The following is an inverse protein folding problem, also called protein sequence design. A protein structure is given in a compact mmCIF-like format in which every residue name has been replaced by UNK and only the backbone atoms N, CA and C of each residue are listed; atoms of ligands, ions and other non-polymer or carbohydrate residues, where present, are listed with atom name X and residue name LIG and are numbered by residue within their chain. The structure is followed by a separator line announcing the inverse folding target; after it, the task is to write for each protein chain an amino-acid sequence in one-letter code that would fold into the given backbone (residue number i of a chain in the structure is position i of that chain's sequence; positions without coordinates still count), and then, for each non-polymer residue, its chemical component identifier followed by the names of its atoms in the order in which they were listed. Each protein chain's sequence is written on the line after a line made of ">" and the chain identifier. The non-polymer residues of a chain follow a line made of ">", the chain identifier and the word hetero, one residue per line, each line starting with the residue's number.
data_IF_647381619285
#
_entry.id   IF_647381619285
#
_cell.length_a   1.000
_cell.length_b   1.000
_cell.length_c   1.000
_cell.angle_alpha   90.00
_cell.angle_beta   90.00
_cell.angle_gamma   90.00
#
_symmetry.space_group_name_H-M   'P 1'
#
loop_
_entity.id
_entity.type
_entity.pdbx_description
1 polymer ?
#
# COMPACT_ATOMS: atom_id res chain seq x y z
N UNK A 1 -10.85 45.56 8.20
CA UNK A 1 -10.12 44.73 7.59
C UNK A 1 -11.70 43.94 7.28
N UNK A 2 -11.56 43.23 6.20
CA UNK A 2 -12.41 42.28 5.73
C UNK A 2 -11.94 40.99 5.36
N UNK A 3 -11.66 40.28 6.53
CA UNK A 3 -11.23 38.68 6.56
C UNK A 3 -12.58 37.97 5.46
N UNK A 4 -11.59 38.10 4.45
CA UNK A 4 -11.93 36.83 3.34
C UNK A 4 -12.27 35.04 4.23
N UNK A 5 -13.94 35.09 4.31
CA UNK A 5 -14.36 34.23 4.88
C UNK A 5 -13.74 32.47 4.19
N UNK A 6 -13.44 32.29 2.59
CA UNK A 6 -12.69 31.55 2.42
C UNK A 6 -11.31 31.19 2.27
N UNK A 7 -10.74 32.14 2.80
CA UNK A 7 -9.26 32.04 3.48
C UNK A 7 -9.15 30.91 4.59
N UNK A 8 -9.93 31.34 5.66
CA UNK A 8 -10.11 30.77 6.71
C UNK A 8 -10.04 29.44 6.93
N UNK A 9 -10.43 28.68 5.45
CA UNK A 9 -11.09 26.93 5.74
C UNK A 9 -10.31 26.98 4.01
N UNK A 10 -9.33 26.27 4.37
CA UNK A 10 -8.49 25.50 3.67
C UNK A 10 -8.94 24.45 2.92
N UNK A 11 -9.32 23.53 1.64
CA UNK A 11 -9.81 22.32 1.64
C UNK A 11 -8.52 21.50 0.94
N UNK A 12 -8.66 20.47 1.95
CA UNK A 12 -7.99 19.37 1.59
C UNK A 12 -8.40 18.73 0.59
N UNK A 13 -7.52 18.21 -0.39
CA UNK A 13 -8.15 17.57 -1.60
C UNK A 13 -7.07 16.40 -1.20
N UNK A 14 -7.83 15.23 -1.25
CA UNK A 14 -6.87 13.82 -1.80
C UNK A 14 -7.55 13.03 -2.72
N UNK A 15 -6.63 12.18 -3.71
CA UNK A 15 -6.53 11.32 -3.95
C UNK A 15 -6.48 9.74 -3.73
N UNK A 16 -7.21 8.89 -3.87
CA UNK A 16 -7.51 7.85 -3.63
C UNK A 16 -7.32 6.80 -5.16
N UNK A 17 -5.90 5.83 -5.22
CA UNK A 17 -6.50 5.46 -6.46
C UNK A 17 -5.89 4.02 -6.70
N UNK A 18 -6.56 2.82 -7.08
CA UNK A 18 -6.15 1.51 -7.27
C UNK A 18 -4.68 1.63 -7.83
N UNK A 19 -3.26 1.24 -7.65
CA UNK A 19 -2.03 0.49 -8.44
C UNK A 19 -1.92 -0.89 -8.47
N UNK A 20 -1.22 -1.32 -7.26
CA UNK A 20 -1.45 -2.84 -7.91
C UNK A 20 -2.13 -4.11 -7.14
N UNK A 21 -3.31 -4.15 -6.76
CA UNK A 21 -4.45 -4.50 -6.86
C UNK A 21 -4.40 -5.63 -7.98
N UNK A 22 -4.08 -7.24 -7.02
CA UNK A 22 -4.80 -8.19 -7.45
C UNK A 22 -6.21 -8.68 -7.97
N UNK A 23 -6.58 -8.51 -9.04
CA UNK A 23 -7.67 -8.21 -9.74
C UNK A 23 -8.38 -9.63 -9.63
N UNK A 24 -7.54 -11.10 -9.77
CA UNK A 24 -7.62 -12.68 -9.48
C UNK A 24 -8.23 -12.64 -8.19
N UNK A 25 -7.37 -11.94 -6.99
CA UNK A 25 -8.01 -12.36 -5.49
C UNK A 25 -8.59 -11.12 -4.88
N UNK A 26 -8.26 -9.92 -5.17
CA UNK A 26 -9.47 -8.89 -4.91
C UNK A 26 -10.11 -8.34 -4.94
N UNK A 27 -11.31 -8.62 -4.92
CA UNK A 27 -12.57 -8.08 -5.10
C UNK A 27 -12.97 -6.01 -5.12
N UNK A 28 -12.68 -6.04 -3.89
CA UNK A 28 -12.25 -4.86 -3.53
C UNK A 28 -11.54 -4.48 -2.11
N UNK A 29 -10.95 -3.14 -2.21
CA UNK A 29 -9.90 -2.55 -1.23
C UNK A 29 -10.92 -1.38 -0.45
N UNK A 30 -11.10 -1.19 0.92
CA UNK A 30 -11.79 -0.45 1.38
C UNK A 30 -10.57 0.54 2.33
N UNK A 31 -10.40 1.82 2.08
CA UNK A 31 -9.44 2.59 2.31
C UNK A 31 -10.23 3.42 3.77
N UNK A 32 -9.97 3.17 4.80
CA UNK A 32 -10.26 3.70 6.07
C UNK A 32 -9.56 5.02 6.32
N UNK A 33 -10.14 6.11 6.44
CA UNK A 33 -9.01 7.04 6.50
C UNK A 33 -9.36 7.76 7.81
N UNK A 34 -8.59 8.00 8.58
CA UNK A 34 -9.00 8.87 10.18
C UNK A 34 -8.30 10.36 10.38
N UNK A 35 -8.47 11.27 10.64
CA UNK A 35 -8.65 12.24 10.92
C UNK A 35 -8.89 13.09 12.24
N UNK A 36 -8.21 14.18 13.06
CA UNK A 36 -8.52 14.45 13.97
C UNK A 36 -8.78 15.85 13.41
N UNK A 37 -10.18 16.57 13.66
CA UNK A 37 -11.19 17.56 12.63
C UNK A 37 -10.70 18.70 14.25
N UNK A 38 -11.05 20.15 13.55
CA UNK A 38 -10.98 21.18 14.68
C UNK A 38 -11.26 21.04 16.01
N UNK A 39 -12.30 20.15 16.25
CA UNK A 39 -12.38 20.28 17.69
C UNK A 39 -12.12 19.30 18.26
N UNK A 40 -10.56 18.55 17.71
CA UNK A 40 -10.11 17.89 18.39
C UNK A 40 -11.25 16.46 18.29
N UNK A 41 -12.05 16.14 17.83
CA UNK A 41 -12.87 15.01 17.52
C UNK A 41 -12.04 14.31 16.19
N UNK A 42 -12.25 12.63 16.77
CA UNK A 42 -11.73 11.99 15.31
C UNK A 42 -13.06 12.03 14.62
N UNK A 43 -12.76 12.41 13.43
CA UNK A 43 -13.22 11.87 12.18
C UNK A 43 -13.12 10.93 11.02
N UNK A 44 -14.03 10.10 10.52
CA UNK A 44 -13.26 8.64 9.76
C UNK A 44 -14.16 8.64 8.55
N UNK A 45 -13.93 8.56 7.42
CA UNK A 45 -14.31 8.19 5.93
C UNK A 45 -13.66 6.54 5.55
N UNK A 46 -14.68 5.95 4.42
CA UNK A 46 -14.42 4.87 4.18
C UNK A 46 -14.36 5.45 2.59
N UNK A 47 -13.05 5.27 1.58
CA UNK A 47 -13.63 4.82 0.38
C UNK A 47 -13.14 3.89 0.02
N UNK A 48 -14.27 3.14 -0.66
CA UNK A 48 -13.58 1.85 -1.59
C UNK A 48 -13.09 1.86 -2.95
N UNK A 49 -12.12 0.85 -3.42
CA UNK A 49 -11.51 1.17 -4.67
C UNK A 49 -11.01 -0.16 -5.24
N UNK A 50 -11.47 -0.36 -6.37
CA UNK A 50 -11.61 -2.10 -7.21
C UNK A 50 -10.24 -1.91 -7.79
N UNK A 51 -9.86 -2.90 -8.17
CA UNK A 51 -8.69 -3.69 -8.96
C UNK A 51 -9.06 -2.89 -10.19
N UNK A 52 -7.81 -2.02 -11.16
CA UNK A 52 -8.30 -1.55 -12.25
C UNK A 52 -9.18 -0.74 -12.63
N UNK A 53 -10.04 -0.43 -11.30
CA UNK A 53 -11.22 1.00 -11.21
C UNK A 53 -10.67 2.81 -10.58
N UNK A 54 -11.39 3.37 -11.03
CA UNK A 54 -11.15 4.80 -10.67
C UNK A 54 -10.60 5.08 -9.56
N UNK A 55 -10.15 6.11 -9.85
CA UNK A 55 -9.36 6.82 -8.34
C UNK A 55 -10.61 7.58 -7.90
N UNK A 56 -10.64 7.53 -6.45
CA UNK A 56 -11.62 8.15 -5.62
C UNK A 56 -10.95 9.35 -5.22
N UNK A 57 -11.64 10.42 -5.03
CA UNK A 57 -11.45 11.72 -4.70
C UNK A 57 -11.99 11.86 -3.05
N UNK A 58 -11.34 12.13 -2.18
CA UNK A 58 -11.88 12.95 -0.83
C UNK A 58 -11.74 14.44 -0.69
N UNK A 59 -12.34 14.77 0.01
CA UNK A 59 -12.41 16.46 0.16
C UNK A 59 -12.86 16.76 1.55
N UNK A 60 -11.95 17.58 2.21
CA UNK A 60 -12.04 17.57 3.73
C UNK A 60 -11.80 19.49 3.68
N UNK A 61 -12.85 19.91 4.45
CA UNK A 61 -12.22 21.27 4.86
C UNK A 61 -11.57 21.54 6.19
N UNK A 62 -10.54 22.16 6.26
CA UNK A 62 -9.82 22.13 7.82
C UNK A 62 -9.70 23.77 8.18
N UNK A 63 -9.38 24.03 9.44
CA UNK A 63 -9.37 24.88 9.51
C UNK A 63 -7.83 25.61 9.54
N UNK A 64 -6.76 24.81 10.30
CA UNK A 64 -5.33 24.66 10.00
C UNK A 64 -4.81 24.12 8.88
N UNK A 65 -4.37 24.80 7.72
CA UNK A 65 -3.89 24.42 6.64
C UNK A 65 -2.50 23.55 6.81
N UNK A 66 -1.79 23.53 8.50
CA UNK A 66 -0.75 22.97 8.64
C UNK A 66 -1.25 21.69 9.26
N UNK A 67 -1.99 21.27 9.67
CA UNK A 67 -2.54 19.68 10.12
C UNK A 67 -3.00 19.16 8.76
N UNK A 68 -2.31 18.61 8.02
CA UNK A 68 -2.52 17.82 6.91
C UNK A 68 -2.47 16.54 7.33
N UNK A 69 -2.02 15.77 8.39
CA UNK A 69 -1.58 14.40 8.78
C UNK A 69 -3.39 13.61 8.79
N UNK A 70 -3.68 12.40 8.43
CA UNK A 70 -4.37 11.92 8.31
C UNK A 70 -3.89 9.93 8.42
N UNK A 71 -4.37 9.54 9.42
CA UNK A 71 -4.42 8.12 9.59
C UNK A 71 -4.68 7.39 8.88
N UNK A 72 -4.48 6.37 7.87
CA UNK A 72 -5.11 5.24 7.22
C UNK A 72 -5.02 3.87 7.34
N UNK A 73 -5.75 3.29 7.05
CA UNK A 73 -5.79 1.65 6.87
C UNK A 73 -6.43 0.56 5.97
N UNK A 74 -6.08 -0.21 5.14
CA UNK A 74 -6.61 -1.01 3.97
C UNK A 74 -7.13 -2.30 4.75
N UNK A 75 -8.71 -2.27 4.40
CA UNK A 75 -9.07 -3.48 4.56
C UNK A 75 -9.94 -4.44 2.78
N UNK A 76 -8.82 -5.25 2.71
CA UNK A 76 -9.16 -6.09 0.78
C UNK A 76 -9.85 -7.45 1.26
N UNK A 77 -10.86 -6.56 0.17
CA UNK A 77 -12.16 -8.22 0.01
C UNK A 77 -11.72 -8.79 -0.90
N UNK A 78 -11.95 -10.21 -0.38
CA UNK A 78 -11.26 -11.06 -1.31
C UNK A 78 -12.25 -11.85 -1.74
N UNK A 79 -12.25 -12.51 -2.74
CA UNK A 79 -12.90 -13.20 -3.57
C UNK A 79 -13.71 -14.89 -3.05
N UNK A 80 -12.84 -15.06 -2.47
CA UNK A 80 -12.92 -16.28 -1.63
C UNK A 80 -14.36 -15.73 -0.06
N UNK A 81 -14.46 -14.44 -0.26
CA UNK A 81 -15.27 -13.88 0.90
C UNK A 81 -14.61 -13.78 2.42
N UNK A 82 -13.18 -13.72 2.48
CA UNK A 82 -12.35 -13.44 3.29
C UNK A 82 -11.95 -12.09 3.02
N UNK A 83 -11.19 -11.12 4.32
CA UNK A 83 -10.90 -10.13 4.35
C UNK A 83 -9.59 -9.75 5.32
N UNK A 84 -8.75 -9.40 4.38
CA UNK A 84 -7.85 -8.68 5.12
C UNK A 84 -7.24 -7.11 5.69
N UNK A 85 -6.76 -7.49 6.96
CA UNK A 85 -6.31 -5.70 7.16
C UNK A 85 -5.30 -5.68 7.19
N UNK A 86 -4.94 -4.41 7.01
CA UNK A 86 -3.37 -3.93 7.30
C UNK A 86 -3.09 -3.00 8.21
N UNK A 87 -1.81 -2.67 8.48
CA UNK A 87 -1.47 -2.22 9.99
C UNK A 87 -1.47 -0.84 9.84
N UNK A 88 -2.36 0.82 10.52
CA UNK A 88 -2.45 1.49 10.37
C UNK A 88 -1.07 2.55 9.72
N UNK A 89 -1.19 3.22 9.24
CA UNK A 89 -0.32 4.16 8.70
C UNK A 89 -0.62 5.63 8.64
N UNK A 90 0.15 7.04 9.18
CA UNK A 90 -0.05 8.22 9.26
C UNK A 90 0.82 8.68 8.20
N UNK A 91 0.00 9.57 7.40
CA UNK A 91 0.69 10.56 6.39
C UNK A 91 -0.11 12.22 6.49
N UNK A 92 0.99 12.87 5.45
CA UNK A 92 0.22 14.00 4.89
C UNK A 92 0.21 13.79 3.36
N UNK A 93 0.61 13.08 3.10
CA UNK A 93 0.37 13.01 1.09
C UNK A 93 -0.94 12.86 0.80
N UNK A 94 -0.89 13.80 -0.62
CA UNK A 94 -2.34 14.00 -1.01
C UNK A 94 -2.83 13.46 -2.16
N UNK A 95 -1.64 12.25 -2.11
CA UNK A 95 -2.25 10.92 -3.11
C UNK A 95 -1.71 10.02 -2.55
N UNK A 96 -2.71 8.68 -2.46
CA UNK A 96 -2.30 7.65 -1.45
C UNK A 96 -2.65 6.39 -3.04
N UNK A 97 -1.58 5.91 -3.52
CA UNK A 97 -1.72 4.65 -4.15
C UNK A 97 -1.77 3.39 -3.09
N UNK A 98 -2.72 2.79 -3.52
CA UNK A 98 -3.61 1.40 -2.67
C UNK A 98 -2.83 -0.07 -3.59
N UNK A 99 -1.80 -0.45 -3.09
CA UNK A 99 -1.31 -1.71 -3.38
C UNK A 99 -1.82 -2.61 -2.43
N UNK A 100 -1.72 -4.58 -2.91
CA UNK A 100 -1.84 -5.19 -2.40
C UNK A 100 -0.38 -5.55 -1.05
N UNK A 101 -0.60 -6.23 0.01
CA UNK A 101 0.11 -6.52 0.25
C UNK A 101 0.18 -7.87 0.44
N UNK A 102 -0.23 -8.83 -0.31
CA UNK A 102 -0.17 -10.43 -0.66
C UNK A 102 1.40 -10.30 -1.62
N UNK A 103 1.70 -11.68 -0.39
CA UNK A 103 3.30 -12.22 -0.95
C UNK A 103 2.99 -12.65 -2.43
N UNK A 104 3.17 -12.30 -3.72
CA UNK A 104 3.11 -13.16 -5.33
C UNK A 104 4.15 -13.76 -5.13
N UNK A 105 3.84 -15.11 -5.66
CA UNK A 105 5.45 -15.69 -6.28
C UNK A 105 5.78 -15.61 -6.96
N UNK A 106 7.63 -15.14 -6.96
CA UNK A 106 8.31 -14.89 -7.61
C UNK A 106 8.60 -15.69 -8.59
N UNK A 107 8.29 -15.61 -9.78
CA UNK A 107 8.95 -16.94 -10.90
C UNK A 107 9.53 -15.73 -11.61
N UNK A 108 10.84 -16.80 -11.54
CA UNK A 108 12.46 -16.58 -11.94
C UNK A 108 12.67 -17.15 -13.23
N UNK A 109 12.69 -16.57 -14.45
CA UNK A 109 12.77 -16.93 -15.61
C UNK A 109 14.82 -17.00 -15.72
N UNK A 110 15.43 -18.29 -15.95
CA UNK A 110 16.76 -18.25 -15.98
C UNK A 110 17.11 -18.64 -17.47
N UNK A 111 17.89 -17.75 -18.19
CA UNK A 111 18.00 -18.38 -19.32
C UNK A 111 19.86 -18.74 -19.33
N UNK A 112 19.59 -20.16 -19.83
CA UNK A 112 21.13 -20.83 -19.55
C UNK A 112 22.19 -20.20 -20.89
N UNK A 113 23.29 -19.91 -19.95
CA UNK A 113 24.13 -19.21 -20.45
C UNK A 113 25.52 -20.72 -20.76
N UNK A 114 25.12 -21.82 -20.37
CA UNK A 114 25.81 -23.12 -20.94
C UNK A 114 25.50 -23.72 -21.50
N UNK A 115 26.38 -24.47 -22.23
CA UNK A 115 26.19 -25.70 -23.11
C UNK A 115 25.43 -27.23 -22.52
N UNK A 116 24.36 -27.37 -22.45
CA UNK A 116 23.46 -28.24 -22.12
C UNK A 116 23.86 -29.68 -22.09
N UNK A 117 24.92 -30.08 -23.33
CA UNK A 117 25.51 -31.42 -23.93
C UNK A 117 26.78 -31.34 -23.09
N UNK A 118 27.34 -30.49 -22.48
CA UNK A 118 28.66 -30.38 -22.22
C UNK A 118 28.23 -30.04 -20.22
N UNK A 119 26.95 -30.01 -19.98
CA UNK A 119 27.06 -29.55 -18.19
C UNK A 119 25.70 -30.83 -17.87
N UNK A 120 26.58 -31.83 -16.87
CA UNK A 120 25.16 -32.54 -16.81
C UNK A 120 24.63 -32.34 -15.44
N UNK A 121 25.02 -31.33 -14.83
CA UNK A 121 24.42 -30.69 -13.81
C UNK A 121 24.65 -28.89 -13.15
N UNK A 122 23.22 -28.22 -13.21
CA UNK A 122 23.83 -26.86 -12.84
C UNK A 122 23.11 -26.60 -11.42
N UNK A 123 23.64 -25.95 -10.26
CA UNK A 123 22.70 -25.47 -9.22
C UNK A 123 22.37 -24.55 -9.22
N UNK A 124 21.41 -24.04 -9.54
CA UNK A 124 20.61 -22.41 -8.71
C UNK A 124 20.41 -22.40 -7.44
N UNK A 125 20.94 -21.59 -6.75
CA UNK A 125 20.85 -21.03 -5.46
C UNK A 125 19.52 -19.85 -5.43
N UNK A 126 18.56 -19.34 -5.33
CA UNK A 126 17.53 -18.80 -4.96
C UNK A 126 17.65 -18.03 -3.25
N UNK A 127 18.01 -17.17 -3.28
CA UNK A 127 18.10 -16.71 -1.54
C UNK A 127 16.93 -15.13 -2.02
N UNK A 128 15.73 -15.86 -1.74
CA UNK A 128 14.09 -14.67 -1.17
C UNK A 128 13.84 -14.49 0.33
N UNK A 129 13.75 -13.46 0.81
CA UNK A 129 13.66 -13.62 2.08
C UNK A 129 12.82 -12.09 2.26
N UNK A 130 11.67 -12.25 3.03
CA UNK A 130 10.94 -11.13 3.52
C UNK A 130 12.05 -9.90 4.22
N UNK A 131 11.95 -8.86 3.67
CA UNK A 131 12.54 -8.23 4.01
C UNK A 131 12.13 -7.12 5.46
N UNK A 132 12.54 -7.32 6.53
CA UNK A 132 12.29 -6.31 7.46
C UNK A 132 13.11 -4.95 7.26
N UNK A 133 12.42 -4.10 7.57
CA UNK A 133 12.97 -2.66 7.47
C UNK A 133 13.34 -2.49 8.71
N UNK A 134 14.54 -2.26 8.74
CA UNK A 134 15.43 -2.10 9.92
C UNK A 134 16.07 -0.19 9.66
N UNK A 135 16.08 0.08 10.37
CA UNK A 135 16.39 1.95 10.59
C UNK A 135 17.47 2.22 10.58
N UNK A 136 18.76 1.55 10.11
CA UNK A 136 20.19 1.35 10.23
C UNK A 136 20.88 0.65 8.80
N UNK A 137 20.92 1.46 7.52
CA UNK A 137 21.84 1.27 6.53
C UNK A 137 21.60 -0.32 5.77
N UNK A 138 21.83 0.22 4.50
CA UNK A 138 21.91 -0.85 3.37
C UNK A 138 22.21 -2.11 3.29
N UNK A 139 21.80 -3.31 3.78
CA UNK A 139 22.00 -4.33 3.45
C UNK A 139 20.67 -5.13 3.01
N UNK A 140 20.83 -5.76 1.95
CA UNK A 140 19.85 -7.09 1.59
C UNK A 140 20.60 -8.40 1.96
N UNK A 141 20.03 -9.08 3.10
CA UNK A 141 19.95 -10.19 3.13
C UNK A 141 19.10 -11.31 3.27
N UNK A 142 18.72 -12.01 2.52
CA UNK A 142 17.54 -12.93 2.51
C UNK A 142 17.85 -14.06 2.19
N UNK A 143 17.67 -15.39 3.24
CA UNK A 143 17.59 -16.30 3.50
C UNK A 143 15.97 -16.90 3.22
N UNK A 144 16.19 -18.18 2.53
CA UNK A 144 15.28 -19.20 2.49
C UNK A 144 15.66 -20.39 2.89
N UNK A 145 14.90 -20.95 3.68
CA UNK A 145 15.31 -22.63 4.73
C UNK A 145 14.15 -23.36 4.11
N UNK A 146 14.24 -23.99 2.77
CA UNK A 146 13.50 -25.24 2.63
C UNK A 146 13.37 -26.07 4.17
N UNK A 147 12.82 -26.52 4.34
CA UNK A 147 11.91 -27.65 5.17
C UNK A 147 11.41 -28.75 4.95
N UNK A 148 11.58 -29.03 3.91
CA UNK A 148 11.37 -30.69 3.49
C UNK A 148 12.93 -31.23 2.57
N UNK A 149 13.40 -32.04 3.57
CA UNK A 149 13.75 -33.29 3.83
C UNK A 149 14.04 -33.94 5.15
#
# INVERSE_FOLDING_TARGET
>A
MFLNPFEALSLVEMKVFPNRLDPVLIASTDVRLSWIGDKGQTRERVLTVVPGGPAQTWRVRRRDPTRRDYTWRLVHHLKDGTTRETDPSTTAATTLAVDDSFVRPLEIDFLPLFDPNATSMAFIDVMYGACRWGNRGWWWSCRYRDRNR
#
